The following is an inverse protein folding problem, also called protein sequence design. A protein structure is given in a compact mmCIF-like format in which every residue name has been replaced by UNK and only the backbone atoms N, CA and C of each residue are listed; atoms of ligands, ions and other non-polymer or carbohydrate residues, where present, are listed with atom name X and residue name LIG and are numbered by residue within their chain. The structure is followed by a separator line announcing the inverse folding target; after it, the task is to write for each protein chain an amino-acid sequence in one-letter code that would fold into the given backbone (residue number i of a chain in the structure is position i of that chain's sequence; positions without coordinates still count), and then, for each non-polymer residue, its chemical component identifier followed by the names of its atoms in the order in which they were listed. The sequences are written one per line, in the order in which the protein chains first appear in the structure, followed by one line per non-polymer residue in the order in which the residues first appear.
data_IF_240345096368
#
_entry.id   IF_240345096368
#
_cell.length_a   1.000
_cell.length_b   1.000
_cell.length_c   1.000
_cell.angle_alpha   90.00
_cell.angle_beta   90.00
_cell.angle_gamma   90.00
#
_symmetry.space_group_name_H-M   'P 1'
#
loop_
_entity.id
_entity.type
_entity.pdbx_description
1 polymer ?
#
# COMPACT_ATOMS: atom_id res chain seq x y z
N UNK A 1 7.37 14.25 -2.99
CA UNK A 1 7.26 13.34 -2.70
C UNK A 1 5.86 13.30 -1.74
N UNK A 2 6.03 14.40 -0.51
CA UNK A 2 5.11 14.55 0.67
C UNK A 2 5.66 13.75 1.75
N UNK A 3 6.92 12.78 2.10
CA UNK A 3 7.12 12.31 3.12
C UNK A 3 8.22 12.98 4.14
N UNK A 4 8.10 14.38 4.09
CA UNK A 4 9.03 15.33 4.94
C UNK A 4 7.72 15.88 5.57
N UNK A 5 6.90 15.80 6.59
CA UNK A 5 5.65 16.37 6.90
C UNK A 5 5.83 17.69 7.44
N UNK A 6 5.40 18.64 7.35
CA UNK A 6 5.57 20.01 7.86
C UNK A 6 4.08 20.06 8.94
N UNK A 7 3.16 20.08 8.10
CA UNK A 7 1.47 20.67 8.91
C UNK A 7 1.11 19.30 8.41
N UNK A 8 0.34 18.30 9.46
CA UNK A 8 -0.52 17.15 8.81
C UNK A 8 -1.95 17.75 8.59
N UNK A 9 -2.66 18.94 8.94
CA UNK A 9 -3.85 19.27 8.44
C UNK A 9 -3.70 20.06 7.52
N UNK A 10 -2.46 20.85 6.31
CA UNK A 10 -2.43 21.25 5.62
C UNK A 10 -2.60 20.94 4.35
N UNK A 11 -3.36 21.56 3.41
CA UNK A 11 -2.71 20.46 1.66
C UNK A 11 -1.75 21.28 1.60
N UNK A 12 -0.83 20.93 0.81
CA UNK A 12 0.39 21.27 0.11
C UNK A 12 -0.10 22.49 -0.85
N UNK A 13 0.33 23.59 -0.83
CA UNK A 13 -0.10 24.44 -1.92
C UNK A 13 0.31 24.55 -3.38
N UNK A 14 1.55 23.76 -3.45
CA UNK A 14 1.93 23.39 -5.00
C UNK A 14 0.99 22.45 -5.67
N UNK A 15 0.42 21.69 -4.86
CA UNK A 15 -1.04 20.98 -5.61
C UNK A 15 -2.32 21.45 -5.63
N UNK A 16 -2.38 22.48 -4.77
CA UNK A 16 -4.15 23.05 -5.15
C UNK A 16 -4.41 23.23 -3.66
N UNK A 17 -5.48 24.54 -3.61
CA UNK A 17 -6.32 25.22 -2.52
C UNK A 17 -6.67 23.56 -2.01
N UNK A 18 -7.28 24.15 -0.50
CA UNK A 18 -8.35 23.43 0.15
C UNK A 18 -9.47 22.87 -0.90
N UNK A 19 -10.09 24.20 -1.32
CA UNK A 19 -10.88 23.84 -1.96
C UNK A 19 -11.13 23.25 -3.02
N UNK A 20 -9.60 23.36 -4.34
CA UNK A 20 -9.38 21.81 -5.24
C UNK A 20 -9.60 20.78 -4.45
N UNK A 21 -9.16 20.62 -3.63
CA UNK A 21 -8.91 19.29 -2.97
C UNK A 21 -10.57 18.58 -2.64
N UNK A 22 -11.63 19.37 -2.41
CA UNK A 22 -12.99 19.43 -2.27
C UNK A 22 -13.45 18.65 -3.12
N UNK A 23 -13.19 19.65 -3.79
CA UNK A 23 -13.43 19.41 -5.68
C UNK A 23 -13.28 18.14 -6.22
N UNK A 24 -12.03 17.88 -6.06
CA UNK A 24 -11.24 16.47 -6.38
C UNK A 24 -12.01 15.23 -5.86
N UNK A 25 -12.32 15.41 -4.37
CA UNK A 25 -13.03 14.34 -3.92
C UNK A 25 -14.52 14.41 -4.20
N UNK A 26 -14.98 15.24 -4.03
CA UNK A 26 -16.47 15.52 -4.70
C UNK A 26 -16.62 15.02 -5.94
N UNK A 27 -15.81 15.38 -7.17
CA UNK A 27 -15.78 15.06 -8.61
C UNK A 27 -15.62 13.32 -8.44
N UNK A 28 -14.42 12.69 -7.75
CA UNK A 28 -14.53 11.07 -7.66
C UNK A 28 -15.60 10.60 -7.19
N UNK A 29 -16.23 11.33 -5.87
CA UNK A 29 -17.74 10.39 -5.51
C UNK A 29 -18.23 10.55 -6.83
N UNK A 30 -18.41 11.44 -7.18
CA UNK A 30 -19.71 11.63 -8.36
C UNK A 30 -19.41 10.39 -9.41
N UNK A 31 -18.26 9.60 -9.60
CA UNK A 31 -17.23 8.66 -10.84
C UNK A 31 -18.18 7.35 -9.46
N UNK A 32 -18.32 7.48 -8.38
CA UNK A 32 -18.05 6.39 -7.49
C UNK A 32 -16.58 5.70 -7.25
N UNK A 33 -15.90 6.84 -7.09
CA UNK A 33 -14.39 6.29 -6.82
C UNK A 33 -14.55 7.07 -5.51
N UNK A 34 -13.79 6.13 -4.17
CA UNK A 34 -13.44 6.64 -3.29
C UNK A 34 -12.31 6.93 -2.75
N UNK A 35 -12.08 7.90 -2.12
CA UNK A 35 -10.51 8.58 -2.19
C UNK A 35 -9.84 8.66 -1.09
N UNK A 36 -8.56 7.97 -0.88
CA UNK A 36 -7.81 7.57 0.27
C UNK A 36 -6.66 8.48 0.47
N UNK A 37 -6.33 9.16 1.28
CA UNK A 37 -5.31 10.28 1.46
C UNK A 37 -4.00 9.15 2.21
N UNK A 38 -3.01 9.66 1.84
CA UNK A 38 -1.64 8.81 2.67
C UNK A 38 -1.21 10.17 3.83
N UNK A 39 -0.85 9.59 4.79
CA UNK A 39 -0.55 10.08 6.21
C UNK A 39 0.48 9.87 6.41
N UNK A 40 1.79 10.46 7.14
CA UNK A 40 2.61 10.36 7.88
C UNK A 40 2.72 10.52 9.15
N UNK A 41 2.27 9.69 10.38
CA UNK A 41 2.51 9.29 11.34
C UNK A 41 3.46 9.00 12.26
N UNK A 42 4.39 8.38 11.46
CA UNK A 42 5.26 7.72 12.32
C UNK A 42 6.65 9.35 12.20
N UNK A 43 6.74 10.05 11.95
CA UNK A 43 7.50 10.87 12.07
C UNK A 43 7.34 12.84 11.66
N UNK A 44 7.76 13.13 11.63
CA UNK A 44 7.26 14.54 11.47
C UNK A 44 8.90 15.82 11.32
N UNK A 45 9.33 16.91 10.13
CA UNK A 45 10.39 17.97 10.14
C UNK A 45 10.41 18.55 11.12
N UNK A 46 12.05 18.86 11.76
CA UNK A 46 12.49 19.76 12.70
C UNK A 46 11.86 21.09 12.33
N UNK A 47 11.82 21.36 11.24
CA UNK A 47 10.89 23.19 11.31
C UNK A 47 9.84 22.79 11.33
N UNK A 48 8.79 21.73 11.90
CA UNK A 48 7.07 21.92 11.78
C UNK A 48 7.56 22.62 13.13
N UNK A 49 5.76 23.73 12.99
CA UNK A 49 5.55 24.43 14.34
C UNK A 49 5.44 23.76 16.02
N UNK A 50 4.70 22.50 15.32
CA UNK A 50 4.85 21.62 16.75
C UNK A 50 6.09 21.42 17.19
N UNK A 51 7.17 21.63 17.00
CA UNK A 51 8.72 21.40 17.51
C UNK A 51 9.10 22.68 17.41
N UNK A 52 8.84 23.28 17.03
CA UNK A 52 9.36 25.07 16.94
C UNK A 52 8.78 25.79 18.13
N UNK A 53 7.76 25.32 18.65
CA UNK A 53 6.94 25.74 19.49
C UNK A 53 7.52 25.86 21.23
N UNK A 54 8.00 24.28 21.02
CA UNK A 54 8.80 23.46 22.39
C UNK A 54 9.73 23.15 21.78
N UNK A 55 11.11 23.16 21.06
CA UNK A 55 12.35 22.65 20.76
C UNK A 55 12.69 21.98 21.53
N UNK A 56 12.46 21.29 22.93
CA UNK A 56 13.05 20.60 23.81
C UNK A 56 12.12 19.10 24.04
N UNK A 57 12.87 17.98 24.16
CA UNK A 57 12.31 16.57 23.65
C UNK A 57 11.43 16.74 25.17
N UNK A 58 12.44 17.17 26.37
CA UNK A 58 12.10 16.79 27.61
C UNK A 58 10.61 17.54 28.07
N UNK A 59 10.29 18.42 27.24
CA UNK A 59 8.94 19.51 27.43
C UNK A 59 7.71 19.55 26.30
N UNK A 60 8.48 18.65 25.31
CA UNK A 60 7.49 18.55 24.07
C UNK A 60 6.52 17.78 23.92
N UNK A 61 5.55 17.75 24.16
CA UNK A 61 4.23 16.93 24.84
C UNK A 61 4.20 15.93 23.73
N UNK A 62 4.69 16.33 22.30
CA UNK A 62 3.72 15.48 21.26
C UNK A 62 4.93 14.56 20.52
N UNK A 63 6.42 15.27 20.42
CA UNK A 63 7.81 14.39 19.68
C UNK A 63 8.72 14.18 21.19
N UNK A 64 9.40 12.50 20.82
CA UNK A 64 10.28 12.18 21.81
C UNK A 64 11.45 11.47 20.89
N UNK A 65 12.77 11.47 21.86
CA UNK A 65 13.62 11.20 21.50
C UNK A 65 13.10 9.72 21.42
N UNK A 66 13.69 8.93 20.52
CA UNK A 66 13.58 7.49 20.27
C UNK A 66 13.47 6.45 21.24
N UNK A 67 12.62 5.92 21.95
CA UNK A 67 12.36 5.43 23.03
C UNK A 67 12.60 3.82 23.02
N UNK A 68 13.36 3.55 24.63
CA UNK A 68 13.84 2.38 24.97
C UNK A 68 12.37 1.85 25.56
N UNK A 69 11.05 3.08 25.30
CA UNK A 69 10.15 2.45 26.22
C UNK A 69 9.06 1.45 25.29
N UNK A 70 9.41 1.52 24.19
CA UNK A 70 8.41 0.76 23.52
C UNK A 70 9.01 -0.37 22.47
N UNK A 71 9.01 -1.85 23.00
CA UNK A 71 9.87 -2.83 22.26
C UNK A 71 9.43 -2.85 20.64
N UNK A 72 8.34 -2.69 20.26
CA UNK A 72 7.33 -2.89 19.01
C UNK A 72 7.83 -1.55 18.28
N UNK A 73 8.29 -0.68 18.47
CA UNK A 73 8.73 0.56 17.70
C UNK A 73 10.42 0.08 17.29
N UNK A 74 10.19 0.55 15.79
CA UNK A 74 11.17 0.80 15.22
C UNK A 74 12.12 1.79 15.71
N UNK A 75 13.63 2.07 15.62
CA UNK A 75 14.25 3.28 15.48
C UNK A 75 14.49 3.80 13.96
N UNK A 76 14.88 4.96 14.18
CA UNK A 76 15.45 5.69 12.56
C UNK A 76 14.00 6.47 12.09
N UNK A 77 13.98 7.58 11.86
CA UNK A 77 13.42 8.51 11.18
C UNK A 77 13.73 9.07 10.18
N UNK A 78 14.92 8.98 9.07
CA UNK A 78 15.88 9.30 8.43
C UNK A 78 16.38 10.79 8.66
N UNK A 79 16.42 11.04 9.82
CA UNK A 79 16.79 12.59 10.28
C UNK A 79 15.98 13.15 10.78
N UNK A 80 14.81 12.98 10.96
CA UNK A 80 13.50 13.53 11.23
C UNK A 80 13.26 13.49 12.68
N UNK A 81 12.04 13.70 13.09
CA UNK A 81 11.60 14.15 14.41
C UNK A 81 10.52 12.80 14.35
N UNK A 82 10.58 12.38 15.78
CA UNK A 82 9.33 10.85 16.20
C UNK A 82 8.80 11.55 16.79
N UNK A 83 7.19 11.13 16.42
CA UNK A 83 6.06 11.59 17.41
C UNK A 83 6.00 10.65 18.47
N UNK A 84 5.58 11.06 20.09
CA UNK A 84 5.14 10.27 20.65
C UNK A 84 3.90 9.39 20.64
N UNK A 85 3.72 8.07 20.45
CA UNK A 85 2.48 7.77 20.32
C UNK A 85 2.27 6.88 21.37
N UNK A 86 2.91 7.08 22.97
CA UNK A 86 2.57 7.25 24.39
C UNK A 86 2.26 7.61 24.64
N UNK A 87 1.70 9.06 24.36
CA UNK A 87 1.31 10.16 25.14
C UNK A 87 -0.22 11.00 24.27
N UNK A 88 -1.01 11.10 25.45
CA UNK A 88 -2.46 11.08 25.25
C UNK A 88 -2.48 12.42 24.44
N UNK A 89 -1.75 13.03 24.57
CA UNK A 89 -2.01 14.73 23.49
C UNK A 89 -1.66 14.42 22.19
N UNK A 90 -0.42 13.63 21.90
CA UNK A 90 -0.31 13.02 20.65
C UNK A 90 -1.31 12.21 19.98
N UNK A 91 -2.22 11.37 20.67
CA UNK A 91 -3.13 10.80 20.26
C UNK A 91 -4.50 11.70 19.94
N UNK A 92 -4.34 12.27 20.94
CA UNK A 92 -5.61 13.23 20.72
C UNK A 92 -5.96 14.75 19.72
N UNK A 93 -3.90 14.97 19.40
CA UNK A 93 -3.83 15.70 17.74
C UNK A 93 -4.07 14.93 16.91
N UNK A 94 -3.48 13.56 16.63
CA UNK A 94 -3.37 12.50 16.00
C UNK A 94 -5.28 12.29 15.41
N UNK A 95 -6.35 12.08 16.30
CA UNK A 95 -7.35 11.60 16.41
C UNK A 95 -8.26 13.34 15.80
N UNK A 96 -7.79 14.45 15.88
CA UNK A 96 -8.18 15.62 15.69
C UNK A 96 -7.94 15.73 14.27
N UNK A 97 -6.45 15.75 13.66
CA UNK A 97 -6.65 15.66 12.08
C UNK A 97 -7.04 14.40 11.39
N UNK A 98 -6.97 13.76 11.67
CA UNK A 98 -7.82 12.45 10.81
C UNK A 98 -9.15 12.86 10.87
N UNK A 99 -9.87 13.42 12.16
CA UNK A 99 -11.18 13.95 11.67
C UNK A 99 -11.32 14.74 10.80
N UNK A 100 -10.14 16.31 10.72
CA UNK A 100 -10.20 17.31 9.79
C UNK A 100 -10.70 16.97 8.36
N UNK A 101 -10.08 15.63 8.11
CA UNK A 101 -9.40 15.02 6.94
C UNK A 101 -10.73 14.77 6.12
N UNK A 102 -11.31 13.12 7.23
CA UNK A 102 -13.03 12.94 7.40
C UNK A 102 -14.19 13.91 6.96
N UNK A 103 -14.44 15.22 7.66
CA UNK A 103 -15.59 15.57 8.26
C UNK A 103 -15.47 16.66 7.33
N UNK A 104 -14.24 17.75 7.13
CA UNK A 104 -14.31 18.74 6.41
C UNK A 104 -13.58 18.09 4.74
N UNK A 105 -13.08 17.52 4.49
CA UNK A 105 -12.60 16.96 3.13
C UNK A 105 -13.69 15.73 2.52
N UNK A 106 -14.23 14.70 3.42
CA UNK A 106 -15.02 13.60 3.23
C UNK A 106 -14.19 12.79 2.27
N UNK A 107 -12.79 12.50 2.81
CA UNK A 107 -12.10 11.47 2.40
C UNK A 107 -12.74 9.86 2.94
N UNK A 108 -12.75 8.74 2.51
CA UNK A 108 -13.46 7.48 2.34
C UNK A 108 -12.26 6.56 2.98
N UNK A 109 -10.69 6.93 3.28
CA UNK A 109 -9.74 6.12 4.22
C UNK A 109 -8.33 6.79 3.84
N UNK A 110 -7.15 6.33 4.69
CA UNK A 110 -6.29 6.47 4.38
C UNK A 110 -5.30 5.17 4.26
N UNK A 111 -3.94 5.70 3.93
CA UNK A 111 -2.60 4.97 3.98
C UNK A 111 -1.68 5.93 5.09
N UNK A 112 -1.50 4.78 6.36
CA UNK A 112 -0.57 4.94 6.91
C UNK A 112 0.62 5.08 6.72
N UNK A 113 1.70 5.88 6.33
CA UNK A 113 3.36 5.36 6.09
C UNK A 113 3.46 4.79 7.53
N UNK A 114 4.93 4.07 6.65
CA UNK A 114 5.69 3.86 7.97
C UNK A 114 5.62 3.01 9.00
N UNK A 115 3.85 2.34 8.90
CA UNK A 115 3.76 2.02 10.42
C UNK A 115 4.33 0.89 11.20
N UNK A 116 5.44 0.10 10.65
CA UNK A 116 6.33 -0.43 11.63
C UNK A 116 6.99 0.27 12.47
N UNK A 117 7.22 1.79 12.05
CA UNK A 117 8.02 2.90 12.73
C UNK A 117 6.83 3.29 14.12
N UNK A 118 5.80 2.88 14.15
CA UNK A 118 4.58 3.15 15.45
C UNK A 118 4.29 2.21 16.19
N UNK A 119 4.70 2.53 17.33
CA UNK A 119 4.56 1.78 18.37
C UNK A 119 2.72 1.22 18.50
N UNK A 120 2.67 0.02 19.02
CA UNK A 120 1.58 -0.55 19.99
C UNK A 120 2.08 -0.99 21.19
N UNK A 121 0.99 -1.30 22.12
CA UNK A 121 0.69 -2.39 23.61
C UNK A 121 -0.59 -2.43 23.31
N UNK A 122 -0.73 -3.52 22.95
CA UNK A 122 -2.00 -4.75 23.34
C UNK A 122 -2.61 -4.01 24.91
N UNK A 123 -2.03 -4.15 25.98
CA UNK A 123 -2.16 -3.74 26.82
C UNK A 123 -2.22 -2.31 27.59
N UNK A 124 -2.12 -1.74 26.48
CA UNK A 124 -2.21 0.09 26.56
C UNK A 124 -3.21 0.45 25.46
N UNK A 125 -4.41 -0.11 25.14
CA UNK A 125 -4.63 0.25 23.94
C UNK A 125 -5.53 1.36 23.34
N UNK A 126 -4.62 2.73 24.79
CA UNK A 126 -5.08 4.00 24.24
C UNK A 126 -4.21 4.83 23.75
N UNK A 127 -2.92 4.33 23.58
CA UNK A 127 -1.95 4.66 23.04
C UNK A 127 -1.39 3.92 21.57
N UNK A 128 -0.65 4.33 20.82
CA UNK A 128 -0.20 4.04 19.48
C UNK A 128 -1.11 3.60 18.31
N UNK A 129 -0.86 2.44 17.63
CA UNK A 129 -1.78 1.91 16.91
C UNK A 129 -3.50 1.88 17.37
N UNK A 130 -3.29 0.88 17.98
CA UNK A 130 -4.95 0.92 19.00
C UNK A 130 -5.06 2.70 19.17
N UNK A 131 -4.58 2.66 19.78
CA UNK A 131 -4.97 3.88 20.04
C UNK A 131 -6.00 5.30 19.42
N UNK A 132 -5.21 5.39 18.11
CA UNK A 132 -5.94 6.01 17.13
C UNK A 132 -6.60 5.64 16.44
N UNK A 133 -6.68 3.95 15.40
CA UNK A 133 -6.86 3.65 14.69
C UNK A 133 -8.14 3.16 15.46
N UNK A 134 -8.65 2.94 16.10
CA UNK A 134 -9.67 2.90 17.42
C UNK A 134 -10.51 4.11 17.19
N UNK A 135 -10.03 5.25 17.41
CA UNK A 135 -10.51 6.34 17.81
C UNK A 135 -11.23 6.43 16.33
N UNK A 136 -10.86 6.16 15.19
CA UNK A 136 -10.88 6.65 13.94
C UNK A 136 -12.44 5.92 13.13
N UNK A 137 -12.42 4.74 13.66
CA UNK A 137 -13.62 3.81 13.64
C UNK A 137 -14.67 4.01 14.13
N UNK A 138 -14.48 4.32 15.52
CA UNK A 138 -15.39 4.58 16.58
C UNK A 138 -15.90 5.94 16.00
N UNK A 139 -15.38 7.14 15.20
CA UNK A 139 -15.78 8.09 14.26
C UNK A 139 -16.82 8.32 13.60
N UNK A 140 -16.32 7.07 12.61
CA UNK A 140 -16.49 6.63 11.50
C UNK A 140 -16.27 5.11 11.17
N UNK A 141 -17.29 4.08 11.16
CA UNK A 141 -16.81 2.67 10.75
C UNK A 141 -16.71 2.25 9.54
N UNK A 142 -17.12 3.20 8.75
CA UNK A 142 -16.70 3.11 7.16
C UNK A 142 -15.70 3.44 6.61
N UNK A 143 -14.54 4.45 6.88
CA UNK A 143 -13.26 4.65 6.91
C UNK A 143 -12.33 3.74 6.83
N UNK A 144 -11.45 3.33 5.20
CA UNK A 144 -10.81 2.37 5.22
C UNK A 144 -9.41 2.78 5.95
N UNK A 145 -8.73 1.90 6.54
CA UNK A 145 -7.92 2.40 6.86
C UNK A 145 -6.29 1.27 6.74
N UNK A 146 -5.32 1.50 5.35
CA UNK A 146 -4.43 1.00 5.34
C UNK A 146 -3.23 0.99 5.58
N UNK A 147 -2.43 -0.30 6.50
CA UNK A 147 -1.56 -0.18 6.98
C UNK A 147 -0.27 -0.12 5.91
N UNK A 148 1.00 0.96 5.46
CA UNK A 148 2.45 0.34 5.28
C UNK A 148 3.30 -0.31 6.74
N UNK A 149 3.01 -1.40 6.59
CA UNK A 149 3.86 -2.28 7.27
C UNK A 149 4.56 -3.52 6.99
N UNK A 150 5.87 -3.01 6.80
CA UNK A 150 6.63 -3.77 5.68
C UNK A 150 8.20 -4.16 7.10
N UNK A 151 8.33 -5.26 7.41
CA UNK A 151 7.31 -6.98 6.55
C UNK A 151 5.88 -6.62 7.21
N UNK A 152 4.81 -7.35 6.41
CA UNK A 152 3.57 -7.13 6.62
C UNK A 152 3.95 -7.78 7.59
N UNK A 153 2.60 -7.34 8.26
CA UNK A 153 1.81 -7.58 9.96
C UNK A 153 0.31 -8.00 9.60
N UNK A 154 0.20 -9.52 9.54
CA UNK A 154 -1.43 -9.81 9.85
C UNK A 154 -2.10 -9.67 10.97
N UNK A 155 -1.27 -10.15 12.00
CA UNK A 155 -1.45 -10.06 13.11
C UNK A 155 -2.14 -9.00 13.91
N UNK A 156 -1.46 -7.62 13.09
CA UNK A 156 -1.86 -6.38 14.09
C UNK A 156 -2.77 -5.82 13.10
N UNK A 157 -3.56 -6.04 12.20
CA UNK A 157 -4.62 -5.84 11.26
C UNK A 157 -5.55 -6.54 12.00
N UNK A 158 -5.35 -7.62 12.63
CA UNK A 158 -6.69 -8.77 12.93
C UNK A 158 -6.72 -8.20 14.42
N UNK A 159 -6.07 -7.52 15.33
CA UNK A 159 -6.00 -7.15 16.11
C UNK A 159 -6.00 -5.77 16.80
N UNK A 160 -6.09 -5.12 15.40
CA UNK A 160 -6.92 -3.46 16.05
C UNK A 160 -8.09 -3.31 14.46
N UNK A 161 -8.32 -1.80 14.81
CA UNK A 161 -9.66 -1.40 13.72
C UNK A 161 -8.70 -1.01 12.72
N UNK A 162 -7.43 -1.25 12.22
CA UNK A 162 -6.79 -1.59 10.68
C UNK A 162 -7.89 -2.05 9.64
N UNK A 163 -7.89 -1.64 8.79
CA UNK A 163 -8.88 -2.59 7.64
C UNK A 163 -7.95 -3.41 6.86
N UNK A 164 -6.67 -3.25 6.52
CA UNK A 164 -5.78 -4.03 5.81
C UNK A 164 -4.21 -3.46 5.78
N UNK A 165 -3.03 -4.02 5.32
CA UNK A 165 -2.25 -4.17 5.09
C UNK A 165 -1.51 -4.25 3.81
N UNK A 166 -0.90 -3.95 3.01
CA UNK A 166 0.53 -3.73 2.14
C UNK A 166 0.50 -5.62 2.30
N UNK A 167 0.46 -6.26 1.30
CA UNK A 167 0.92 -7.54 1.38
C UNK A 167 2.30 -7.49 0.68
N UNK A 168 3.44 -7.25 0.79
CA UNK A 168 4.99 -7.19 0.92
C UNK A 168 5.55 -8.24 -0.25
N UNK A 169 5.07 -9.52 0.68
CA UNK A 169 5.38 -10.74 0.29
C UNK A 169 4.65 -11.20 -1.01
N UNK A 170 3.88 -10.22 -1.36
CA UNK A 170 3.51 -10.69 -3.18
C UNK A 170 4.36 -9.81 -3.67
N UNK A 171 4.52 -8.81 -3.36
CA UNK A 171 5.36 -7.95 -4.23
C UNK A 171 7.38 -8.67 -4.82
N UNK A 172 7.38 -8.87 -3.12
CA UNK A 172 9.00 -9.61 -3.23
C UNK A 172 9.04 -11.06 -4.05
N UNK A 173 8.16 -11.65 -3.92
CA UNK A 173 8.01 -12.98 -4.63
C UNK A 173 7.88 -12.67 -6.36
N UNK A 174 7.04 -11.79 -6.70
CA UNK A 174 6.79 -11.56 -8.31
C UNK A 174 8.23 -11.24 -8.76
N UNK A 175 8.84 -9.90 -7.81
CA UNK A 175 10.02 -9.39 -8.17
C UNK A 175 11.25 -10.45 -8.45
N UNK A 176 11.46 -11.26 -7.26
CA UNK A 176 12.43 -12.60 -7.32
C UNK A 176 11.93 -13.53 -8.40
N UNK A 177 11.21 -13.29 -8.72
CA UNK A 177 10.56 -14.54 -10.16
C UNK A 177 11.15 -14.00 -11.47
N UNK A 178 11.10 -12.45 -11.48
CA UNK A 178 11.32 -11.59 -12.48
C UNK A 178 13.01 -11.73 -12.60
N UNK A 179 13.50 -11.54 -11.13
CA UNK A 179 14.98 -11.78 -11.19
C UNK A 179 15.87 -12.94 -11.39
N UNK A 180 15.27 -14.21 -10.71
CA UNK A 180 15.55 -15.57 -10.74
C UNK A 180 14.86 -16.28 -11.91
N UNK A 181 13.61 -15.77 -12.57
CA UNK A 181 13.40 -16.86 -13.11
C UNK A 181 12.46 -17.86 -12.81
N UNK A 182 12.24 -17.88 -11.56
CA UNK A 182 11.49 -18.93 -10.55
C UNK A 182 10.88 -18.70 -9.27
N UNK A 183 9.55 -19.45 -10.23
CA UNK A 183 8.49 -19.24 -9.11
C UNK A 183 8.53 -19.71 -7.47
N UNK A 184 9.48 -20.44 -7.23
CA UNK A 184 10.08 -20.95 -6.14
C UNK A 184 9.52 -22.25 -5.69
N UNK A 185 8.97 -22.51 -4.70
CA UNK A 185 8.38 -23.71 -3.75
C UNK A 185 6.87 -23.43 -3.61
N UNK A 186 6.18 -24.41 -2.96
CA UNK A 186 4.74 -24.53 -2.68
C UNK A 186 4.35 -23.01 -2.06
N UNK A 187 5.31 -22.57 -0.99
CA UNK A 187 5.02 -21.57 0.01
C UNK A 187 4.84 -20.29 -0.67
N UNK A 188 5.79 -20.02 -1.38
CA UNK A 188 6.04 -18.90 -1.95
C UNK A 188 4.43 -18.67 -3.06
N UNK A 189 4.33 -19.80 -3.57
CA UNK A 189 3.08 -19.93 -4.77
C UNK A 189 2.01 -19.26 -3.41
N UNK A 190 1.75 -19.54 -2.29
CA UNK A 190 0.60 -19.19 -1.39
C UNK A 190 0.38 -17.87 -1.05
N UNK A 191 1.61 -17.34 -1.16
CA UNK A 191 2.07 -15.94 -0.98
C UNK A 191 1.66 -15.08 -1.94
N UNK A 192 1.60 -15.35 -3.49
CA UNK A 192 1.59 -15.08 -4.68
C UNK A 192 0.35 -14.89 -5.49
N UNK A 193 -0.52 -16.25 -4.86
CA UNK A 193 -2.08 -16.15 -5.01
C UNK A 193 -2.85 -15.96 -3.83
N UNK A 194 -2.32 -16.68 -2.88
CA UNK A 194 -3.28 -16.87 -1.60
C UNK A 194 -3.09 -15.21 -0.62
N UNK A 195 -3.29 -15.63 0.84
CA UNK A 195 -2.96 -14.29 2.36
C UNK A 195 -1.39 -14.78 2.69
N UNK A 196 -0.67 -15.68 2.32
CA UNK A 196 0.01 -16.05 3.26
C UNK A 196 1.19 -14.74 2.84
N UNK A 197 1.80 -14.48 4.09
CA UNK A 197 2.97 -13.27 4.23
C UNK A 197 4.17 -14.41 4.75
N UNK A 198 5.66 -13.93 4.24
CA UNK A 198 6.79 -14.55 4.21
C UNK A 198 7.53 -14.21 5.72
N UNK A 199 6.75 -13.19 6.69
CA UNK A 199 7.41 -12.88 7.77
C UNK A 199 7.68 -13.60 8.90
N UNK A 200 7.99 -13.56 10.07
CA UNK A 200 8.35 -14.13 11.27
C UNK A 200 7.34 -14.75 12.30
N UNK A 201 5.98 -13.08 11.38
CA UNK A 201 5.02 -13.81 12.16
C UNK A 201 4.26 -14.32 11.66
N UNK A 202 4.33 -14.97 10.61
CA UNK A 202 4.14 -16.78 10.13
C UNK A 202 2.03 -16.65 9.79
N UNK A 203 1.36 -16.14 10.30
CA UNK A 203 0.07 -16.37 10.06
C UNK A 203 -0.31 -15.42 8.47
N UNK A 204 -1.10 -16.01 7.83
CA UNK A 204 -1.75 -15.45 6.37
C UNK A 204 -3.06 -14.15 7.15
N UNK A 205 -2.99 -13.70 6.25
CA UNK A 205 -4.08 -12.37 6.39
C UNK A 205 -5.19 -13.31 7.00
N UNK A 206 -6.44 -12.80 7.52
CA UNK A 206 -7.46 -13.84 8.03
C UNK A 206 -8.21 -13.65 6.66
N UNK A 207 -8.59 -12.21 6.41
CA UNK A 207 -9.88 -12.17 5.04
C UNK A 207 -8.87 -11.73 3.66
N UNK A 208 -9.59 -11.71 3.00
CA UNK A 208 -9.11 -11.40 1.28
C UNK A 208 -9.26 -9.41 1.20
N UNK A 209 -9.48 -8.69 2.10
CA UNK A 209 -9.87 -7.40 1.99
C UNK A 209 -9.15 -7.17 3.01
N UNK A 210 -7.99 -7.87 3.60
CA UNK A 210 -7.04 -7.19 4.61
C UNK A 210 -5.72 -6.95 3.59
N UNK A 211 -5.31 -8.07 2.72
CA UNK A 211 -4.54 -7.83 1.73
C UNK A 211 -4.44 -7.12 0.68
N UNK A 212 -3.59 -5.76 0.85
CA UNK A 212 -3.52 -4.96 -0.25
C UNK A 212 -2.21 -5.56 -1.17
N UNK A 213 -2.85 -6.18 -2.46
CA UNK A 213 -1.35 -6.54 -3.45
C UNK A 213 -0.95 -5.52 -4.34
N UNK A 214 0.13 -5.56 -4.86
CA UNK A 214 1.13 -4.60 -5.39
C UNK A 214 2.17 -5.14 -6.00
N UNK A 215 2.16 -4.71 -7.10
CA UNK A 215 3.15 -5.21 -8.30
C UNK A 215 4.76 -4.24 -7.56
N UNK A 216 4.00 -3.07 -7.71
CA UNK A 216 5.24 -2.22 -7.85
C UNK A 216 4.50 -0.56 -6.90
N UNK A 217 4.83 -0.28 -6.32
CA UNK A 217 4.38 1.48 -5.73
C UNK A 217 5.34 2.54 -6.07
N UNK A 218 5.27 3.72 -5.50
CA UNK A 218 6.15 4.84 -5.38
C UNK A 218 7.50 4.43 -5.00
N UNK A 219 7.75 3.56 -4.57
CA UNK A 219 9.16 3.14 -3.71
C UNK A 219 9.96 2.22 -4.58
N UNK A 220 9.15 1.54 -5.23
CA UNK A 220 9.94 0.89 -6.86
C UNK A 220 9.84 1.33 -7.82
N UNK A 221 11.28 0.41 -8.70
CA UNK A 221 10.88 0.55 -10.15
C UNK A 221 9.91 -0.13 -10.98
N UNK A 222 9.06 0.49 -11.88
CA UNK A 222 8.46 -0.62 -12.66
C UNK A 222 9.05 -2.05 -13.10
N UNK A 223 8.24 -2.95 -13.11
CA UNK A 223 8.03 -4.49 -13.38
C UNK A 223 8.93 -4.63 -14.45
N UNK A 224 8.23 -3.52 -15.69
CA UNK A 224 9.09 -3.54 -16.79
C UNK A 224 10.45 -3.17 -16.74
N UNK A 225 11.19 -2.33 -16.12
CA UNK A 225 12.36 -1.44 -15.79
C UNK A 225 12.89 -2.34 -14.83
N UNK A 226 12.36 -3.29 -14.05
CA UNK A 226 13.32 -4.22 -13.58
C UNK A 226 13.50 -5.43 -14.52
N UNK A 227 12.71 -5.95 -15.29
CA UNK A 227 12.80 -7.16 -16.02
C UNK A 227 13.88 -6.58 -17.60
N UNK A 228 14.00 -5.27 -17.77
CA UNK A 228 14.85 -4.37 -18.66
C UNK A 228 16.58 -4.79 -18.01
N UNK A 229 16.92 -4.31 -17.18
CA UNK A 229 18.06 -3.68 -16.17
C UNK A 229 18.46 -5.39 -15.84
N UNK A 230 17.72 -6.51 -15.49
CA UNK A 230 18.05 -7.31 -14.39
C UNK A 230 18.48 -8.48 -15.31
N UNK A 231 17.28 -8.43 -16.28
CA UNK A 231 17.08 -9.76 -17.12
C UNK A 231 17.80 -9.54 -18.66
N UNK A 232 17.93 -8.12 -19.03
CA UNK A 232 18.31 -7.37 -20.31
C UNK A 232 17.18 -8.38 -21.01
N UNK A 233 16.10 -7.93 -20.88
CA UNK A 233 14.76 -8.04 -21.66
C UNK A 233 14.23 -6.62 -22.57
N UNK A 234 14.56 -6.64 -24.06
CA UNK A 234 13.81 -5.43 -24.84
C UNK A 234 12.73 -5.34 -23.71
N UNK A 235 12.33 -4.07 -24.28
CA UNK A 235 11.44 -3.34 -23.93
C UNK A 235 9.91 -4.06 -24.02
N UNK A 236 9.75 -4.46 -25.47
CA UNK A 236 8.93 -5.21 -26.18
C UNK A 236 8.28 -6.72 -25.39
N UNK A 237 9.34 -7.39 -25.08
CA UNK A 237 9.22 -8.70 -23.92
C UNK A 237 9.10 -8.18 -22.63
N UNK A 238 9.41 -7.16 -21.59
CA UNK A 238 9.02 -6.69 -20.44
C UNK A 238 7.59 -6.41 -20.53
N UNK A 239 7.20 -5.39 -21.27
CA UNK A 239 5.82 -5.36 -21.71
C UNK A 239 4.82 -6.57 -21.39
N UNK A 240 5.42 -7.64 -22.60
CA UNK A 240 4.41 -8.95 -22.44
C UNK A 240 4.27 -9.48 -21.44
N UNK A 241 5.46 -9.75 -20.95
CA UNK A 241 5.73 -10.42 -19.25
C UNK A 241 4.98 -9.12 -18.18
N UNK A 242 4.61 -8.19 -18.58
CA UNK A 242 4.23 -7.47 -17.36
C UNK A 242 2.46 -7.57 -17.35
N UNK A 243 1.89 -8.32 -18.99
CA UNK A 243 0.99 -8.24 -18.71
C UNK A 243 0.27 -9.59 -18.35
N UNK A 244 1.16 -10.81 -18.00
CA UNK A 244 1.26 -12.06 -17.36
C UNK A 244 1.06 -11.57 -16.07
N UNK A 245 1.84 -11.03 -15.22
CA UNK A 245 2.22 -10.63 -13.44
C UNK A 245 0.60 -9.87 -13.35
N UNK A 246 0.18 -8.69 -14.60
CA UNK A 246 -0.79 -7.92 -14.18
C UNK A 246 -2.13 -9.14 -14.29
N UNK A 247 -1.88 -10.30 -14.87
CA UNK A 247 -2.89 -11.05 -14.76
C UNK A 247 -3.17 -12.01 -13.41
N UNK A 248 -1.97 -12.26 -12.88
CA UNK A 248 -1.70 -12.87 -11.98
C UNK A 248 -1.85 -11.61 -10.37
N UNK A 249 -1.70 -10.64 -10.61
CA UNK A 249 -2.17 -9.96 -9.58
C UNK A 249 -3.80 -9.53 -10.07
N UNK A 250 -4.59 -9.53 -10.39
CA UNK A 250 -6.08 -9.39 -10.68
C UNK A 250 -6.78 -10.68 -10.36
N UNK A 251 -5.76 -12.13 -9.92
CA UNK A 251 -6.50 -13.27 -9.81
C UNK A 251 -6.28 -13.73 -8.92
N UNK A 252 -5.59 -12.86 -8.31
CA UNK A 252 -4.90 -13.43 -6.50
C UNK A 252 -6.30 -13.18 -5.90
N UNK A 253 -6.02 -13.75 -4.37
CA UNK A 253 -6.70 -13.00 -4.04
C UNK A 253 -6.24 -12.18 -2.79
N UNK A 254 -6.58 -10.84 -2.63
CA UNK A 254 -6.47 -9.79 -1.79
C UNK A 254 -6.98 -8.58 -2.94
N UNK A 255 -6.75 -7.41 -2.48
CA UNK A 255 -6.86 -6.17 -3.29
C UNK A 255 -6.21 -5.74 -4.19
N UNK A 256 -6.18 -5.36 -5.35
CA UNK A 256 -5.23 -5.17 -6.68
C UNK A 256 -5.16 -3.64 -6.37
N UNK A 257 -3.93 -3.11 -6.01
CA UNK A 257 -3.24 -1.41 -6.45
C UNK A 257 -2.44 -1.89 -7.12
N UNK A 258 -2.57 -0.57 -7.96
CA UNK A 258 -1.71 -0.37 -9.00
C UNK A 258 -1.30 1.09 -9.04
N UNK A 259 0.20 1.21 -9.20
CA UNK A 259 1.12 2.36 -9.50
C UNK A 259 0.53 3.03 -10.82
N UNK A 260 0.50 4.41 -10.58
CA UNK A 260 -0.29 5.21 -11.80
C UNK A 260 0.58 5.33 -13.01
N UNK A 261 0.06 4.68 -14.29
CA UNK A 261 0.73 4.65 -15.02
C UNK A 261 1.20 3.46 -15.59
N UNK A 262 1.07 2.01 -14.68
CA UNK A 262 1.16 0.91 -14.86
C UNK A 262 0.28 0.32 -15.86
N UNK A 263 -0.66 0.28 -15.98
CA UNK A 263 -2.11 0.35 -16.77
C UNK A 263 -2.35 0.55 -17.73
N UNK A 264 -1.16 1.53 -18.25
CA UNK A 264 -0.97 1.87 -19.95
C UNK A 264 0.54 1.28 -19.64
N UNK A 265 0.98 0.75 -19.26
CA UNK A 265 2.73 -0.19 -19.78
C UNK A 265 3.72 1.09 -19.69
N UNK A 266 3.43 2.11 -18.89
CA UNK A 266 4.75 3.18 -18.91
C UNK A 266 5.66 2.53 -17.82
N UNK A 267 6.74 2.66 -18.78
CA UNK A 267 8.00 2.09 -17.33
C UNK A 267 8.57 3.46 -17.13
N UNK A 268 8.78 3.10 -15.45
CA UNK A 268 9.54 4.47 -14.76
C UNK A 268 10.27 3.71 -14.30
N UNK A 269 11.59 4.20 -14.47
CA UNK A 269 12.68 3.78 -13.34
C UNK A 269 13.60 5.03 -12.71
N UNK A 270 14.73 4.71 -12.15
CA UNK A 270 15.46 5.60 -11.48
C UNK A 270 17.24 5.64 -12.46
N UNK A 271 17.16 6.86 -12.75
CA UNK A 271 18.71 6.72 -13.93
C UNK A 271 19.19 7.15 -12.47
N UNK A 272 20.86 6.33 -12.84
CA UNK A 272 21.98 6.33 -12.04
C UNK A 272 22.74 7.51 -12.35
N UNK A 273 22.35 8.76 -12.11
CA UNK A 273 22.25 10.56 -12.71
C UNK A 273 24.04 10.25 -11.80
N UNK A 274 24.62 9.72 -10.94
CA UNK A 274 25.80 9.92 -10.19
C UNK A 274 27.05 8.78 -10.40
N UNK A 275 26.24 7.61 -11.21
CA UNK A 275 26.59 6.56 -12.09
C UNK A 275 27.53 5.81 -10.34
N UNK A 276 26.88 5.93 -8.73
CA UNK A 276 27.69 5.38 -7.55
C UNK A 276 26.92 4.19 -7.99
N UNK A 277 25.86 3.89 -8.06
CA UNK A 277 24.70 2.29 -7.87
C UNK A 277 23.87 2.27 -7.24
N UNK A 278 23.92 3.58 -6.42
CA UNK A 278 22.76 3.61 -5.13
C UNK A 278 21.45 3.84 -5.95
N UNK A 279 20.80 3.33 -6.23
CA UNK A 279 19.33 3.51 -6.76
C UNK A 279 18.51 4.47 -6.22
N UNK A 280 18.90 4.14 -4.59
CA UNK A 280 17.66 4.94 -3.44
C UNK A 280 17.79 6.24 -3.22
N UNK A 281 19.40 6.90 -3.70
CA UNK A 281 19.12 8.23 -3.86
C UNK A 281 18.51 8.58 -4.87
N UNK A 282 18.30 7.75 -6.23
CA UNK A 282 17.57 8.37 -7.88
C UNK A 282 16.36 8.39 -7.34
N UNK A 283 15.47 8.12 -6.52
CA UNK A 283 14.08 7.51 -6.44
C UNK A 283 13.24 8.38 -6.50
N UNK A 284 14.11 9.76 -5.80
CA UNK A 284 13.63 11.24 -5.47
C UNK A 284 13.40 12.24 -6.52
N UNK A 285 13.94 11.50 -7.80
CA UNK A 285 13.80 12.40 -9.14
C UNK A 285 12.58 12.93 -9.58
N UNK A 286 12.33 14.10 -10.06
CA UNK A 286 11.22 14.41 -11.34
C UNK A 286 11.19 13.08 -12.10
N UNK A 287 9.36 12.65 -12.44
CA UNK A 287 8.89 11.42 -12.85
C UNK A 287 7.11 11.96 -13.11
N UNK A 288 7.41 13.01 -13.63
CA UNK A 288 6.09 13.08 -14.41
C UNK A 288 4.99 12.12 -15.01
N UNK A 289 4.02 11.63 -14.88
CA UNK A 289 2.86 10.51 -15.62
C UNK A 289 3.32 11.07 -16.99
N UNK A 290 3.73 9.93 -17.97
CA UNK A 290 3.87 10.66 -19.63
C UNK A 290 2.28 10.34 -20.27
N UNK A 291 1.63 11.00 -20.23
CA UNK A 291 -0.09 10.47 -20.71
C UNK A 291 0.08 10.26 -22.09
N UNK A 292 1.10 11.18 -22.80
CA UNK A 292 1.64 11.05 -24.29
C UNK A 292 1.45 9.38 -24.92
N UNK A 293 2.12 8.61 -23.38
CA UNK A 293 2.27 7.20 -24.06
C UNK A 293 0.98 6.66 -24.09
N UNK A 294 -0.24 6.77 -23.44
CA UNK A 294 -1.51 6.35 -23.63
C UNK A 294 -2.19 6.41 -24.46
N UNK A 295 -1.74 7.25 -25.68
CA UNK A 295 -2.02 7.73 -26.92
C UNK A 295 -1.37 6.82 -27.83
N UNK A 296 -0.64 5.91 -27.34
CA UNK A 296 0.51 4.83 -28.71
C UNK A 296 -0.70 3.45 -28.55
N UNK A 297 0.13 2.57 -29.22
CA UNK A 297 -0.86 1.11 -29.87
C UNK A 297 -0.45 0.54 -28.56
N UNK A 298 0.99 0.41 -28.30
CA UNK A 298 1.53 -0.15 -27.06
C UNK A 298 0.40 0.22 -25.71
N UNK A 299 0.48 1.95 -25.40
CA UNK A 299 -0.18 2.10 -23.90
C UNK A 299 -1.99 1.12 -24.10
N UNK A 300 -2.39 1.97 -25.22
CA UNK A 300 -3.78 1.16 -25.56
C UNK A 300 -4.15 -0.13 -25.83
N UNK A 301 -3.09 -1.08 -26.01
CA UNK A 301 -3.16 -2.44 -25.39
C UNK A 301 -3.15 -2.72 -24.34
N UNK A 302 -1.98 -2.32 -23.40
CA UNK A 302 -2.05 -2.13 -22.15
C UNK A 302 -3.03 -2.14 -21.35
N UNK A 303 -3.58 -0.66 -21.45
CA UNK A 303 -4.86 -0.17 -20.94
C UNK A 303 -5.96 -1.38 -21.10
N UNK A 304 -6.41 -1.95 -22.29
CA UNK A 304 -7.12 -2.31 -22.74
C UNK A 304 -6.86 -4.20 -21.68
N UNK A 305 -5.96 -4.67 -21.98
CA UNK A 305 -5.51 -5.72 -21.03
C UNK A 305 -6.22 -5.32 -19.23
N UNK A 306 -5.74 -4.77 -18.76
CA UNK A 306 -5.61 -4.23 -17.52
C UNK A 306 -7.51 -3.85 -17.56
N UNK A 307 -7.85 -2.95 -17.94
CA UNK A 307 -9.54 -2.88 -17.99
C UNK A 307 -10.31 -4.02 -18.10
N UNK A 308 -9.89 -5.16 -19.23
CA UNK A 308 -10.45 -6.25 -19.04
C UNK A 308 -9.99 -7.24 -17.52
N UNK A 309 -9.07 -7.35 -17.27
CA UNK A 309 -8.70 -8.18 -15.76
C UNK A 309 -9.61 -7.37 -14.63
N UNK A 310 -9.96 -5.90 -14.53
CA UNK A 310 -10.36 -5.16 -13.85
C UNK A 310 -12.24 -5.58 -13.58
N UNK A 311 -12.40 -5.80 -15.35
CA UNK A 311 -14.12 -5.81 -15.48
C UNK A 311 -14.32 -7.50 -15.39
N UNK A 312 -13.53 -8.39 -15.63
CA UNK A 312 -13.44 -9.58 -15.03
C UNK A 312 -13.28 -9.36 -13.92
N UNK A 313 -12.95 -9.03 -12.40
CA UNK A 313 -12.62 -9.14 -11.49
C UNK A 313 -13.98 -8.39 -10.62
N UNK A 314 -14.50 -7.48 -11.06
CA UNK A 314 -15.71 -6.65 -10.94
C UNK A 314 -17.18 -7.28 -11.38
N UNK A 315 -17.08 -8.30 -12.49
CA UNK A 315 -17.98 -8.69 -12.61
C UNK A 315 -18.41 -10.14 -12.29
N UNK A 316 -17.19 -10.93 -11.48
CA UNK A 316 -17.54 -11.98 -11.39
C UNK A 316 -17.64 -12.35 -9.44
N UNK A 317 -18.65 -12.29 -9.01
CA UNK A 317 -18.60 -12.68 -7.69
C UNK A 317 -17.81 -13.99 -7.13
N UNK A 318 -17.30 -14.65 -7.73
CA UNK A 318 -16.27 -15.90 -7.44
C UNK A 318 -15.09 -15.03 -6.91
N UNK A 319 -14.69 -14.15 -6.91
CA UNK A 319 -13.46 -13.27 -6.75
C UNK A 319 -13.33 -12.76 -5.39
N UNK A 320 -14.80 -11.95 -4.96
CA UNK A 320 -14.75 -11.23 -3.91
C UNK A 320 -15.77 -12.03 -2.96
N UNK A 321 -16.37 -13.09 -3.26
CA UNK A 321 -17.44 -13.92 -2.44
C UNK A 321 -16.92 -15.04 -2.42
N UNK A 322 -16.53 -16.05 -3.82
CA UNK A 322 -16.04 -17.33 -3.85
C UNK A 322 -15.19 -17.82 -2.73
N UNK A 323 -15.38 -19.39 -2.94
CA UNK A 323 -14.24 -20.17 -1.95
C UNK A 323 -12.71 -20.17 -3.35
N UNK A 324 -12.02 -19.95 -2.61
CA UNK A 324 -10.57 -20.29 -3.32
C UNK A 324 -9.82 -21.46 -3.09
N UNK A 325 -9.68 -22.24 -4.01
CA UNK A 325 -9.09 -23.31 -3.92
C UNK A 325 -7.16 -23.36 -5.21
N UNK A 326 -6.90 -23.87 -4.00
CA UNK A 326 -5.43 -24.15 -4.51
C UNK A 326 -4.93 -25.20 -5.53
N UNK A 327 -5.56 -25.32 -6.62
CA UNK A 327 -5.67 -26.70 -7.38
C UNK A 327 -4.36 -28.04 -7.53
N UNK A 328 -3.38 -27.52 -8.40
CA UNK A 328 -2.49 -28.05 -8.55
C UNK A 328 -0.96 -26.53 -8.89
N UNK A 329 0.36 -27.69 -8.14
CA UNK A 329 0.89 -27.21 -8.60
C UNK A 329 1.90 -28.35 -9.02
N UNK A 330 2.58 -27.54 -10.55
CA UNK A 330 3.58 -28.32 -11.05
C UNK A 330 4.66 -27.63 -10.84
N UNK A 331 5.55 -27.96 -10.41
CA UNK A 331 6.82 -27.26 -9.97
C UNK A 331 8.20 -27.38 -11.66
N UNK A 332 7.97 -27.93 -11.60
CA UNK A 332 9.26 -29.20 -13.03
C UNK A 332 8.42 -28.33 -14.50
N UNK A 333 7.59 -27.32 -14.30
CA UNK A 333 6.53 -27.16 -15.47
C UNK A 333 6.67 -25.71 -15.45
N UNK A 334 6.59 -25.29 -14.26
CA UNK A 334 6.37 -23.67 -13.71
C UNK A 334 5.24 -23.61 -14.11
N UNK A 335 3.90 -24.42 -13.86
CA UNK A 335 2.33 -24.57 -14.11
C UNK A 335 1.68 -24.20 -12.21
N UNK A 336 1.00 -23.04 -12.21
CA UNK A 336 0.19 -23.36 -10.97
C UNK A 336 -1.07 -22.86 -11.93
N UNK A 337 -2.30 -23.81 -10.65
CA UNK A 337 -3.82 -24.22 -11.03
C UNK A 337 -4.42 -23.76 -9.71
N UNK A 338 -4.75 -22.40 -9.93
CA UNK A 338 -6.28 -21.98 -9.05
C UNK A 338 -7.15 -21.42 -9.61
N UNK A 339 -7.75 -21.73 -8.60
CA UNK A 339 -9.40 -20.88 -8.61
C UNK A 339 -10.56 -20.19 -7.80
N UNK A 340 -11.66 -20.16 -8.03
CA UNK A 340 -12.14 -19.74 -7.54
C UNK A 340 -13.93 -20.63 -7.66
N UNK A 341 -14.81 -21.04 -6.59
CA UNK A 341 -16.17 -21.28 -6.41
C UNK A 341 -17.31 -20.28 -6.14
N UNK A 342 -18.11 -20.07 -7.37
CA UNK A 342 -18.95 -19.23 -6.19
C UNK A 342 -19.90 -20.58 -5.77
N UNK A 343 -19.94 -19.93 -4.44
CA UNK A 343 -21.22 -20.91 -3.54
C UNK A 343 -22.95 -20.37 -3.35
N UNK A 344 -23.45 -19.44 -4.39
CA UNK A 344 -24.43 -18.59 -4.40
C UNK A 344 -25.20 -19.81 -4.99
N UNK A 345 -24.79 -20.50 -6.17
CA UNK A 345 -25.40 -21.26 -6.95
C UNK A 345 -26.00 -22.44 -6.10
N UNK A 346 -25.30 -23.04 -4.79
CA UNK A 346 -25.42 -23.97 -4.21
C UNK A 346 -26.67 -23.89 -2.91
N UNK A 347 -27.26 -22.72 -3.04
CA UNK A 347 -28.30 -22.62 -2.04
C UNK A 347 -29.84 -22.63 -2.41
N UNK A 348 -29.90 -22.46 -4.47
CA UNK A 348 -30.94 -22.62 -5.30
C UNK A 348 -31.40 -24.23 -5.24
N UNK A 349 -30.33 -24.35 -4.85
CA UNK A 349 -30.97 -26.61 -5.16
C UNK A 349 -31.76 -27.02 -4.17
N UNK A 350 -31.53 -26.38 -2.98
CA UNK A 350 -32.43 -27.11 -1.66
C UNK A 350 -33.51 -26.03 -0.82
N UNK A 351 -34.11 -25.61 -2.51
CA UNK A 351 -35.84 -25.36 -2.09
C UNK A 351 -36.74 -26.00 -2.61
#
# INVERSE_FOLDING_TARGET
WGYNPYLMSSVEENYGTPYELKLLVDEAHSRGIAVIIDLVWNHIMSTSPIWQMQPDYDLNPYIKIHSDLNPNEAEGTWGMLDWDHFNLKTIDYINTVNRIWVDEYKVDGFRFDAMYMIGWDMQQQEFGIPGWSTALYNHDSTIYQIAEHLPSNPWLIDNTDLSSGWHDSFHDRLLNDVHNQSLGTISIMRQIVGLHEYSDWGDPYSDRTQAVKYMVSHDEQSILQEMVTFNNYSIEEARERDKFYATVLFTSLGIPMLFQGQEFGLQTGWDDDNNNGNYDEEKLQYRPVDWSFLDTDIGQSHLEHYSTLAKLRKSNPAFYNGTFYDLYRYTNEKVIVYGYKDESENNNNNQ
#
